data_IF_158485877446
#
_entry.id   IF_158485877446
#
_cell.length_a   1.000
_cell.length_b   1.000
_cell.length_c   1.000
_cell.angle_alpha   90.00
_cell.angle_beta   90.00
_cell.angle_gamma   90.00
#
_symmetry.space_group_name_H-M   'P 1'
#
loop_
_entity.id
_entity.type
_entity.pdbx_description
1 polymer ?
#
# COMPACT_ATOMS: atom_id res chain seq x y z
N UNK A 1 2.92 31.88 38.24
CA UNK A 1 2.82 32.08 36.59
C UNK A 1 3.17 30.32 36.48
N UNK A 2 2.98 29.47 37.17
CA UNK A 2 3.47 28.02 36.83
C UNK A 2 2.08 27.20 36.84
N UNK A 3 1.52 27.23 36.80
CA UNK A 3 0.07 26.26 37.04
C UNK A 3 -1.06 26.38 35.32
N UNK A 4 -0.73 27.23 34.52
CA UNK A 4 -1.47 26.76 32.96
C UNK A 4 -0.46 26.14 31.98
N UNK A 5 0.72 25.85 32.28
CA UNK A 5 1.38 25.16 31.44
C UNK A 5 1.07 23.50 31.07
N UNK A 6 0.37 23.34 32.47
CA UNK A 6 0.58 21.61 32.88
C UNK A 6 -1.07 20.80 32.24
N UNK A 7 -2.20 21.89 32.47
CA UNK A 7 -2.97 21.70 31.90
C UNK A 7 -3.92 21.93 30.33
N UNK A 8 -3.01 22.63 29.94
CA UNK A 8 -2.81 22.41 27.99
C UNK A 8 -2.40 21.12 27.89
N UNK A 9 -1.40 20.60 27.94
CA UNK A 9 -0.44 19.43 27.59
C UNK A 9 -1.61 18.22 27.94
N UNK A 10 -2.24 18.12 28.83
CA UNK A 10 -3.13 16.94 29.33
C UNK A 10 -4.65 16.74 28.39
N UNK A 11 -4.96 18.52 28.32
CA UNK A 11 -6.30 18.40 27.53
C UNK A 11 -6.19 17.92 26.00
N UNK A 12 -4.93 18.06 25.36
CA UNK A 12 -4.21 17.97 24.25
C UNK A 12 -4.19 16.28 23.96
N UNK A 13 -3.68 15.61 25.09
CA UNK A 13 -3.59 14.34 24.91
C UNK A 13 -5.04 13.25 25.21
N UNK A 14 -5.61 14.29 25.38
CA UNK A 14 -6.65 13.18 25.72
C UNK A 14 -8.18 13.50 24.72
N UNK A 15 -7.62 14.94 23.72
CA UNK A 15 -8.53 15.12 22.26
C UNK A 15 -7.89 14.04 21.19
N UNK A 16 -6.80 13.69 21.24
CA UNK A 16 -5.98 12.62 20.21
C UNK A 16 -6.61 11.35 20.44
N UNK A 17 -6.55 11.09 21.82
CA UNK A 17 -6.83 9.73 22.25
C UNK A 17 -8.37 9.21 21.80
N UNK A 18 -9.20 10.64 21.89
CA UNK A 18 -10.21 10.18 21.46
C UNK A 18 -10.69 10.28 20.41
N UNK A 19 -9.88 11.08 18.98
CA UNK A 19 -10.32 11.01 18.13
C UNK A 19 -9.65 9.46 17.35
N UNK A 20 -8.91 8.54 17.98
CA UNK A 20 -7.80 7.82 18.07
C UNK A 20 -9.10 6.39 18.20
N UNK A 21 -9.67 7.05 19.24
CA UNK A 21 -11.02 5.61 19.84
C UNK A 21 -12.25 5.56 19.07
N UNK A 22 -12.79 6.83 18.41
CA UNK A 22 -13.96 6.50 17.41
C UNK A 22 -13.21 6.33 15.81
N UNK A 23 -12.14 6.71 15.60
CA UNK A 23 -11.22 6.45 14.20
C UNK A 23 -11.33 5.12 14.28
N UNK A 24 -10.81 4.05 15.86
CA UNK A 24 -10.20 2.86 15.35
C UNK A 24 -11.38 1.70 15.39
N UNK A 25 -12.98 2.17 15.84
CA UNK A 25 -14.29 1.29 15.16
C UNK A 25 -14.15 1.35 13.83
N UNK A 26 -14.46 2.39 12.85
CA UNK A 26 -14.15 2.51 11.49
C UNK A 26 -13.28 2.16 10.67
N UNK A 27 -12.02 2.50 11.42
CA UNK A 27 -10.54 1.79 10.68
C UNK A 27 -10.37 0.40 10.96
N UNK A 28 -10.52 -0.59 12.28
CA UNK A 28 -10.62 -1.64 12.43
C UNK A 28 -11.60 -2.30 11.16
N UNK A 29 -12.73 -1.52 10.98
CA UNK A 29 -13.68 -2.27 9.76
C UNK A 29 -13.76 -2.21 8.62
N UNK A 30 -12.95 -0.70 7.93
CA UNK A 30 -12.72 -0.74 6.83
C UNK A 30 -10.95 -1.45 6.13
N UNK A 31 -10.20 -0.99 7.40
CA UNK A 31 -8.80 -1.34 6.53
C UNK A 31 -8.46 -2.72 7.44
N UNK A 32 -9.12 -3.24 8.40
CA UNK A 32 -8.43 -4.99 9.11
C UNK A 32 -10.02 -5.83 9.23
N UNK A 33 -10.68 -5.14 8.64
CA UNK A 33 -12.29 -6.33 8.73
C UNK A 33 -13.03 -6.28 7.28
N UNK A 34 -12.34 -5.50 6.30
CA UNK A 34 -12.05 -6.33 5.34
C UNK A 34 -11.10 -7.56 5.13
N UNK A 35 -11.92 -8.73 5.39
CA UNK A 35 -10.38 -9.75 4.74
C UNK A 35 -10.49 -9.24 3.09
N UNK A 36 -9.13 -9.05 2.76
CA UNK A 36 -8.64 -9.24 2.00
C UNK A 36 -8.82 -10.37 1.73
N UNK A 37 -9.90 -10.56 0.48
CA UNK A 37 -10.34 -11.67 -0.32
C UNK A 37 -9.82 -12.59 -0.64
N UNK A 38 -10.29 -13.73 0.71
CA UNK A 38 -9.43 -14.59 0.86
C UNK A 38 -8.58 -15.09 -0.08
N UNK A 39 -7.21 -15.59 -0.02
CA UNK A 39 -6.18 -16.20 -1.15
C UNK A 39 -7.13 -17.34 -1.53
N UNK A 40 -7.58 -17.13 -2.98
CA UNK A 40 -7.92 -17.72 -3.00
C UNK A 40 -6.95 -18.91 -4.23
N UNK A 41 -6.70 -20.24 -3.80
CA UNK A 41 -6.13 -21.11 -3.81
C UNK A 41 -6.95 -22.35 -4.87
N UNK A 42 -6.73 -21.24 -6.24
CA UNK A 42 -6.99 -21.67 -7.62
C UNK A 42 -6.78 -23.21 -7.87
N UNK A 43 -7.31 -24.47 -8.36
CA UNK A 43 -6.45 -25.70 -8.50
C UNK A 43 -6.04 -25.65 -9.74
N UNK A 44 -7.10 -24.65 -11.17
CA UNK A 44 -7.07 -24.79 -12.45
C UNK A 44 -5.21 -24.15 -12.21
N UNK A 45 -4.46 -24.69 -13.47
CA UNK A 45 -3.51 -24.25 -14.16
C UNK A 45 -3.69 -23.05 -14.73
N UNK A 46 -2.38 -22.16 -15.05
CA UNK A 46 -2.74 -21.41 -15.65
C UNK A 46 -2.67 -21.84 -17.33
N UNK A 47 -3.41 -21.67 -18.50
CA UNK A 47 -4.05 -22.17 -19.73
C UNK A 47 -2.95 -22.11 -20.06
N UNK A 48 -1.82 -22.92 -21.12
CA UNK A 48 -0.33 -22.61 -21.56
C UNK A 48 -1.24 -21.14 -22.86
N UNK A 49 -0.59 -20.04 -22.55
CA UNK A 49 -1.04 -19.42 -24.00
C UNK A 49 -1.74 -17.88 -23.11
N UNK A 50 -2.19 -18.15 -21.67
CA UNK A 50 -3.08 -17.16 -21.07
C UNK A 50 -2.38 -16.31 -19.82
N UNK A 51 -0.82 -16.52 -20.14
CA UNK A 51 -0.22 -15.90 -19.23
C UNK A 51 -0.25 -14.22 -19.82
N UNK A 52 0.73 -13.43 -18.69
CA UNK A 52 0.90 -12.15 -19.21
C UNK A 52 -0.08 -11.31 -18.05
N UNK A 53 0.29 -9.76 -18.86
CA UNK A 53 -1.20 -8.84 -17.82
C UNK A 53 -2.66 -8.73 -18.74
N UNK A 54 -3.33 -9.29 -18.58
CA UNK A 54 -4.99 -9.19 -18.50
C UNK A 54 -5.67 -7.66 -18.10
N UNK A 55 -5.95 -6.83 -19.09
CA UNK A 55 -6.36 -5.37 -18.81
C UNK A 55 -8.10 -5.95 -18.83
N UNK A 56 -8.82 -5.95 -17.55
CA UNK A 56 -10.22 -6.00 -17.37
C UNK A 56 -10.82 -4.46 -17.69
N UNK A 57 -10.40 -3.56 -18.45
CA UNK A 57 -11.57 -2.18 -18.41
C UNK A 57 -12.48 -1.92 -19.00
N UNK A 58 -13.45 -1.76 -18.73
CA UNK A 58 -14.71 -1.19 -19.34
C UNK A 58 -14.60 -0.08 -20.16
N UNK A 59 -15.24 0.10 -21.51
CA UNK A 59 -14.96 0.93 -22.57
C UNK A 59 -15.08 2.13 -22.21
N UNK A 60 -15.95 2.12 -21.34
CA UNK A 60 -15.94 3.87 -20.63
C UNK A 60 -14.91 4.48 -20.01
N UNK A 61 -14.27 3.60 -19.47
CA UNK A 61 -12.55 3.90 -18.54
C UNK A 61 -11.27 3.87 -19.65
N UNK A 62 -11.22 2.88 -20.61
CA UNK A 62 -10.39 2.48 -21.61
C UNK A 62 -9.04 3.47 -21.47
N UNK A 63 -10.05 5.09 -22.07
CA UNK A 63 -8.98 6.02 -22.36
C UNK A 63 -8.43 6.47 -21.07
N UNK A 64 -8.98 6.84 -20.07
CA UNK A 64 -8.47 7.37 -19.07
C UNK A 64 -7.53 6.31 -18.23
N UNK A 65 -7.47 4.98 -18.24
CA UNK A 65 -6.45 4.21 -18.29
C UNK A 65 -5.83 4.01 -18.54
N UNK A 66 -5.64 4.08 -20.45
CA UNK A 66 -4.61 4.20 -21.54
C UNK A 66 -3.66 5.40 -20.88
N UNK A 67 -4.19 6.25 -20.08
CA UNK A 67 -3.49 7.59 -19.86
C UNK A 67 -2.46 7.07 -18.79
N UNK A 68 -3.04 6.99 -17.91
CA UNK A 68 -2.48 6.58 -16.44
C UNK A 68 -1.51 5.30 -16.83
N UNK A 69 -1.54 4.43 -17.80
CA UNK A 69 -0.52 3.32 -17.73
C UNK A 69 0.39 3.70 -18.86
N UNK A 70 0.81 4.83 -19.73
CA UNK A 70 1.64 5.30 -20.29
C UNK A 70 2.36 6.41 -19.31
N UNK A 71 1.37 7.37 -18.20
CA UNK A 71 2.17 7.73 -17.38
C UNK A 71 3.12 6.71 -16.44
N UNK A 72 2.72 5.64 -16.03
CA UNK A 72 3.31 4.75 -15.46
C UNK A 72 4.78 4.07 -16.57
N UNK A 73 4.49 3.56 -17.84
CA UNK A 73 5.40 3.75 -18.65
C UNK A 73 6.30 4.53 -19.53
N UNK A 74 6.14 5.52 -18.70
CA UNK A 74 6.99 6.74 -19.15
C UNK A 74 8.35 6.76 -18.59
N UNK A 75 8.46 5.72 -17.15
CA UNK A 75 9.89 5.90 -16.59
C UNK A 75 9.98 4.50 -16.92
N UNK A 76 11.54 4.21 -16.60
CA UNK A 76 12.63 3.14 -16.81
C UNK A 76 11.87 2.08 -15.96
N UNK A 77 11.84 2.50 -14.47
CA UNK A 77 11.29 1.71 -13.41
C UNK A 77 9.91 1.28 -13.47
N UNK A 78 8.88 1.91 -14.27
CA UNK A 78 7.55 1.83 -14.50
C UNK A 78 7.58 1.03 -15.43
N UNK A 79 8.49 0.79 -16.51
CA UNK A 79 8.52 0.04 -17.83
C UNK A 79 9.09 -1.57 -16.91
N UNK A 80 9.99 -1.34 -16.20
CA UNK A 80 10.62 -2.62 -15.89
C UNK A 80 9.49 -3.20 -14.86
N UNK A 81 8.61 -2.81 -14.26
CA UNK A 81 7.75 -3.18 -13.32
C UNK A 81 6.56 -4.03 -14.44
N UNK A 82 6.34 -3.43 -15.43
CA UNK A 82 5.19 -3.70 -15.78
C UNK A 82 5.74 -5.20 -16.99
N UNK A 83 7.18 -4.95 -17.46
CA UNK A 83 7.58 -5.74 -18.66
C UNK A 83 8.24 -7.16 -17.53
N UNK A 84 8.05 -7.20 -16.16
CA UNK A 84 8.39 -7.97 -15.29
C UNK A 84 6.90 -9.27 -15.43
N UNK A 85 5.90 -8.66 -15.77
CA UNK A 85 4.46 -9.43 -15.82
C UNK A 85 3.98 -9.46 -16.84
N UNK A 86 4.49 -8.77 -18.15
CA UNK A 86 3.63 -8.84 -19.56
C UNK A 86 3.80 -10.48 -20.14
N UNK A 87 5.07 -10.14 -20.55
CA UNK A 87 5.41 -12.02 -21.19
C UNK A 87 5.43 -13.14 -20.23
N UNK A 88 4.89 -13.01 -18.71
CA UNK A 88 5.13 -14.39 -18.13
C UNK A 88 4.22 -15.40 -18.33
N UNK A 89 4.40 -16.48 -19.26
CA UNK A 89 3.60 -17.41 -19.57
C UNK A 89 3.04 -18.05 -18.49
N UNK A 90 3.56 -18.00 -16.96
CA UNK A 90 3.53 -19.29 -16.09
C UNK A 90 2.21 -18.49 -14.97
N UNK A 91 2.02 -17.18 -15.23
CA UNK A 91 1.77 -15.96 -14.29
C UNK A 91 0.42 -15.20 -15.04
N UNK A 92 -0.56 -14.84 -14.42
CA UNK A 92 -1.32 -14.30 -14.64
C UNK A 92 -1.69 -13.27 -13.82
N UNK A 93 -1.56 -11.71 -14.09
CA UNK A 93 -1.50 -10.40 -13.54
C UNK A 93 -3.22 -9.63 -14.25
N UNK A 94 -4.23 -9.77 -13.39
CA UNK A 94 -5.11 -8.95 -14.00
C UNK A 94 -5.49 -7.26 -13.06
N UNK A 95 -5.57 -6.55 -14.48
CA UNK A 95 -5.50 -5.47 -14.11
C UNK A 95 -7.07 -4.64 -13.64
N UNK A 96 -7.99 -4.98 -13.30
CA UNK A 96 -9.05 -4.69 -13.41
C UNK A 96 -9.57 -2.72 -12.92
N UNK A 97 -10.78 -2.38 -13.90
CA UNK A 97 -11.18 -0.93 -13.13
C UNK A 97 -12.27 -1.04 -13.22
N UNK A 98 -13.12 -0.44 -11.73
CA UNK A 98 -13.92 -0.58 -11.37
C UNK A 98 -14.73 0.56 -11.02
N UNK A 99 -15.84 0.70 -10.85
CA UNK A 99 -16.77 1.86 -10.32
C UNK A 99 -16.75 1.63 -8.68
N UNK A 100 -16.53 0.85 -7.88
CA UNK A 100 -16.40 0.09 -7.01
C UNK A 100 -15.42 0.48 -5.84
N UNK A 101 -15.06 0.99 -6.32
CA UNK A 101 -13.69 1.37 -5.41
C UNK A 101 -13.52 2.71 -5.81
N UNK A 102 -13.77 3.43 -6.63
CA UNK A 102 -14.06 5.03 -6.28
C UNK A 102 -12.48 5.61 -6.75
N UNK A 103 -12.12 6.21 -5.99
CA UNK A 103 -10.48 6.82 -5.92
C UNK A 103 -9.39 5.82 -5.51
N UNK A 104 -9.71 4.35 -4.61
CA UNK A 104 -9.04 4.03 -4.14
C UNK A 104 -8.20 2.68 -5.05
N UNK A 105 -6.89 1.98 -5.12
CA UNK A 105 -6.98 0.94 -5.54
C UNK A 105 -6.64 -0.47 -4.56
N UNK A 106 -6.43 -1.62 -4.73
CA UNK A 106 -6.20 -2.54 -4.50
C UNK A 106 -5.63 -4.17 -5.13
N UNK A 107 -4.80 -4.38 -4.36
CA UNK A 107 -4.33 -6.35 -4.76
C UNK A 107 -4.82 -6.99 -4.24
N UNK A 108 -5.54 -7.97 -4.89
CA UNK A 108 -5.93 -9.39 -4.03
C UNK A 108 -6.02 -10.35 -5.14
N UNK A 109 -6.31 -11.49 -4.66
CA UNK A 109 -6.66 -12.85 -5.52
C UNK A 109 -5.48 -13.47 -5.96
N UNK A 110 -4.60 -13.44 -4.98
CA UNK A 110 -3.36 -14.05 -5.14
C UNK A 110 -3.62 -15.56 -5.23
N UNK A 111 -3.12 -16.02 -6.23
CA UNK A 111 -2.77 -17.42 -6.70
C UNK A 111 -1.52 -18.18 -6.61
N UNK A 112 -1.79 -18.97 -6.22
CA UNK A 112 -0.72 -20.42 -6.18
C UNK A 112 -0.94 -21.82 -6.35
N UNK A 113 0.13 -22.30 -7.19
CA UNK A 113 -0.24 -23.76 -8.07
C UNK A 113 0.29 -24.68 -6.49
N UNK A 114 0.00 -26.23 -6.99
CA UNK A 114 0.02 -27.11 -5.78
C UNK A 114 1.69 -27.11 -5.28
N UNK A 115 2.83 -26.41 -5.88
CA UNK A 115 4.12 -26.65 -5.64
C UNK A 115 4.22 -24.91 -4.96
N UNK A 116 3.35 -24.40 -4.76
CA UNK A 116 3.96 -22.89 -4.10
C UNK A 116 4.18 -22.32 -4.95
N UNK A 117 4.32 -22.27 -6.24
CA UNK A 117 4.44 -21.23 -7.01
C UNK A 117 3.63 -19.90 -7.35
N UNK A 118 3.86 -18.79 -7.27
CA UNK A 118 3.22 -17.51 -7.26
C UNK A 118 2.49 -17.33 -8.81
N UNK A 119 1.27 -17.63 -9.28
CA UNK A 119 0.99 -18.02 -10.80
C UNK A 119 -0.24 -17.03 -10.93
N UNK A 120 -0.85 -16.09 -9.68
CA UNK A 120 -1.35 -15.19 -10.48
C UNK A 120 -2.06 -13.85 -8.86
N UNK A 121 -2.37 -12.78 -10.01
CA UNK A 121 -3.05 -11.34 -8.83
C UNK A 121 -4.17 -10.95 -9.29
N UNK A 122 -4.62 -10.03 -8.82
CA UNK A 122 -5.94 -9.31 -9.20
C UNK A 122 -5.74 -7.61 -9.07
N UNK A 123 -5.23 -6.77 -9.19
CA UNK A 123 -5.01 -5.50 -9.21
C UNK A 123 -6.36 -4.11 -9.64
N UNK A 124 -7.14 -4.02 -8.65
CA UNK A 124 -8.61 -3.71 -9.14
C UNK A 124 -8.39 -2.04 -8.49
N UNK A 125 -8.04 -1.36 -9.62
CA UNK A 125 -8.20 0.12 -9.26
C UNK A 125 -9.66 0.77 -9.75
N UNK A 126 -10.07 2.02 -8.63
CA UNK A 126 -11.16 2.42 -8.94
C UNK A 126 -11.56 3.49 -9.91
N UNK A 127 -12.01 3.99 -10.73
CA UNK A 127 -12.59 4.80 -11.64
C UNK A 127 -11.85 6.30 -11.64
N UNK A 128 -11.45 6.22 -10.48
CA UNK A 128 -11.25 7.81 -10.29
C UNK A 128 -9.86 7.80 -9.54
N UNK A 129 -8.88 6.79 -9.81
CA UNK A 129 -7.45 6.47 -8.61
C UNK A 129 -6.60 7.60 -9.30
N UNK A 130 -6.87 8.58 -10.11
CA UNK A 130 -6.42 9.84 -10.30
C UNK A 130 -6.44 11.02 -9.07
N UNK A 131 -7.58 11.15 -8.69
CA UNK A 131 -8.08 11.78 -7.40
C UNK A 131 -7.98 10.91 -6.01
N UNK A 132 -7.94 12.02 -4.95
CA UNK A 132 -7.87 11.83 -3.59
C UNK A 132 -6.77 11.01 -2.93
N UNK A 133 -6.45 11.26 -2.37
CA UNK A 133 -5.34 10.98 -1.31
C UNK A 133 -5.32 10.22 0.06
N UNK A 134 -4.76 9.23 0.37
CA UNK A 134 -4.91 8.34 1.34
C UNK A 134 -4.03 9.09 2.54
N UNK A 135 -4.46 8.66 3.75
CA UNK A 135 -4.17 8.98 5.21
C UNK A 135 -2.41 8.74 5.17
N UNK A 136 -1.63 9.95 5.97
CA UNK A 136 0.06 9.71 5.76
C UNK A 136 0.20 8.88 6.35
N UNK A 137 -0.72 8.25 7.64
CA UNK A 137 -0.47 7.30 8.64
C UNK A 137 -0.05 5.58 7.76
N UNK A 138 -0.40 5.39 7.16
CA UNK A 138 -0.02 4.21 5.94
C UNK A 138 0.64 4.62 4.84
N UNK A 139 -0.01 5.70 4.17
CA UNK A 139 0.77 5.98 2.72
C UNK A 139 1.59 7.32 2.76
N UNK A 140 2.62 7.46 3.40
CA UNK A 140 3.58 8.27 3.75
C UNK A 140 4.19 9.01 1.99
N UNK A 141 4.03 8.09 1.36
CA UNK A 141 4.37 8.27 -0.29
C UNK A 141 3.30 8.85 -1.35
N UNK A 142 2.27 8.18 -1.03
CA UNK A 142 1.04 8.48 -2.02
C UNK A 142 0.35 9.63 -1.46
N UNK A 143 0.16 9.96 0.35
CA UNK A 143 -0.06 11.34 0.51
C UNK A 143 0.75 12.40 0.54
N UNK A 144 2.00 11.83 0.41
CA UNK A 144 2.53 13.31 -0.16
C UNK A 144 2.59 14.00 -1.71
N UNK A 145 1.75 13.64 -2.46
CA UNK A 145 1.02 13.66 -3.84
C UNK A 145 -0.03 15.32 -3.32
N UNK A 146 -0.49 15.52 -2.27
CA UNK A 146 -1.84 15.84 -1.80
C UNK A 146 -1.31 17.61 -2.09
N UNK A 147 -2.44 18.13 -2.82
CA UNK A 147 -2.22 19.29 -2.91
C UNK A 147 -2.83 20.48 -1.30
N UNK A 148 -2.87 20.08 -0.71
CA UNK A 148 -3.58 20.52 0.37
C UNK A 148 -2.61 21.69 0.84
N UNK A 149 -1.44 21.66 0.71
CA UNK A 149 0.17 22.28 1.41
C UNK A 149 1.14 23.11 0.80
N UNK A 150 0.64 23.30 -0.60
CA UNK A 150 1.72 23.30 -1.88
C UNK A 150 1.30 24.20 -3.22
N UNK A 151 1.94 25.25 -3.37
CA UNK A 151 1.19 25.84 -4.51
C UNK A 151 1.52 25.40 -5.92
N UNK A 152 2.25 24.01 -5.57
CA UNK A 152 2.38 22.83 -6.81
C UNK A 152 1.12 21.85 -6.87
N UNK A 153 0.66 21.67 -8.05
CA UNK A 153 -0.17 20.44 -8.36
C UNK A 153 0.46 19.49 -9.23
N UNK A 154 0.57 18.31 -8.45
CA UNK A 154 1.29 16.94 -8.94
C UNK A 154 -0.29 16.45 -9.55
N UNK A 155 -0.11 16.05 -10.96
CA UNK A 155 -1.10 15.98 -12.05
C UNK A 155 -1.48 14.77 -11.77
N UNK A 156 -3.21 14.74 -11.97
CA UNK A 156 -4.34 13.36 -11.73
C UNK A 156 -3.35 12.14 -12.15
N UNK A 157 -2.78 11.76 -13.43
CA UNK A 157 -1.71 11.00 -14.32
C UNK A 157 -0.83 10.22 -13.62
N UNK A 158 0.20 11.36 -12.84
CA UNK A 158 0.94 10.92 -11.81
C UNK A 158 0.74 10.04 -10.51
N UNK A 159 -0.56 10.45 -9.84
CA UNK A 159 -0.97 10.28 -8.73
C UNK A 159 -2.04 8.69 -8.89
N UNK A 160 -2.28 8.31 -10.18
CA UNK A 160 -2.88 7.16 -10.65
C UNK A 160 -1.85 6.43 -11.04
N UNK A 161 -0.85 6.63 -11.47
CA UNK A 161 0.52 6.00 -12.14
C UNK A 161 1.79 5.61 -10.59
N UNK A 162 1.37 6.38 -9.91
CA UNK A 162 1.88 6.05 -8.24
C UNK A 162 1.03 5.15 -7.45
N UNK A 163 -0.29 5.37 -7.53
CA UNK A 163 -1.30 4.34 -7.03
C UNK A 163 -1.07 2.62 -7.98
N UNK A 164 -0.78 2.87 -9.10
CA UNK A 164 -0.17 1.61 -9.69
C UNK A 164 1.06 1.01 -9.74
N UNK A 165 1.49 1.53 -9.49
CA UNK A 165 3.02 0.99 -8.72
C UNK A 165 2.89 0.67 -7.34
N UNK A 166 2.49 1.17 -6.77
CA UNK A 166 1.76 0.76 -4.88
C UNK A 166 1.48 -0.50 -4.91
N UNK A 167 0.38 -0.79 -6.25
CA UNK A 167 -0.43 -1.61 -6.34
C UNK A 167 0.60 -3.19 -6.77
N UNK A 168 1.37 -2.98 -7.59
CA UNK A 168 2.36 -3.68 -8.06
C UNK A 168 3.70 -4.26 -7.07
N UNK A 169 3.74 -3.25 -6.34
CA UNK A 169 4.31 -3.82 -5.13
C UNK A 169 3.79 -4.63 -4.38
N UNK A 170 2.96 -4.65 -4.00
CA UNK A 170 1.89 -6.17 -3.79
C UNK A 170 2.20 -7.12 -3.94
N UNK A 171 1.66 -7.23 -5.71
CA UNK A 171 2.46 -8.37 -6.56
C UNK A 171 3.55 -8.76 -6.10
N UNK A 172 4.46 -7.78 -6.39
CA UNK A 172 6.10 -8.20 -6.19
C UNK A 172 6.20 -8.80 -4.87
N UNK A 173 6.11 -8.29 -3.76
CA UNK A 173 5.82 -8.96 -1.97
C UNK A 173 5.91 -9.95 -2.02
N UNK A 174 4.70 -10.63 -2.83
CA UNK A 174 3.77 -11.35 -2.72
C UNK A 174 4.49 -12.62 -3.53
N UNK A 175 5.15 -12.15 -4.60
CA UNK A 175 5.88 -12.95 -5.31
C UNK A 175 7.30 -13.96 -4.97
N UNK A 176 8.08 -12.99 -3.50
CA UNK A 176 9.14 -13.21 -3.14
C UNK A 176 8.75 -14.20 -1.89
N UNK A 177 7.41 -13.89 -1.49
CA UNK A 177 7.31 -14.72 0.02
C UNK A 177 6.71 -15.86 -0.31
N UNK A 178 6.62 -16.53 0.99
CA UNK A 178 6.12 -17.94 1.17
C UNK A 178 5.05 -18.30 1.27
N UNK A 179 4.38 -19.27 0.32
CA UNK A 179 2.69 -19.19 0.08
C UNK A 179 2.34 -19.80 1.64
N UNK A 180 3.08 -20.38 2.06
CA UNK A 180 2.74 -21.09 3.56
C UNK A 180 2.67 -20.19 4.64
N UNK A 181 3.74 -19.23 4.81
CA UNK A 181 3.36 -18.41 5.52
C UNK A 181 2.57 -17.25 5.38
N UNK A 182 1.84 -17.04 4.05
CA UNK A 182 0.58 -15.90 3.79
C UNK A 182 -0.35 -16.55 4.13
N UNK A 183 -0.77 -17.70 4.14
CA UNK A 183 -1.91 -18.69 4.00
C UNK A 183 -1.97 -18.43 5.92
N UNK A 184 -0.74 -18.66 6.30
CA UNK A 184 -0.63 -18.88 7.51
C UNK A 184 -1.26 -17.64 8.62
N UNK A 185 -1.06 -16.85 7.86
CA UNK A 185 -0.97 -15.47 8.23
C UNK A 185 -2.94 -15.03 7.73
N UNK A 186 -3.27 -14.89 6.39
CA UNK A 186 -4.57 -15.09 6.70
C UNK A 186 -5.36 -15.80 7.79
N UNK A 187 -5.11 -17.09 7.83
CA UNK A 187 -5.94 -17.71 9.01
C UNK A 187 -5.75 -17.42 10.09
N UNK A 188 -4.93 -16.52 10.58
CA UNK A 188 -4.78 -16.51 12.32
C UNK A 188 -4.87 -15.05 12.14
N UNK A 189 -4.84 -13.90 11.36
CA UNK A 189 -4.89 -12.63 11.79
C UNK A 189 -6.24 -12.62 12.47
N UNK A 190 -7.42 -12.99 11.48
CA UNK A 190 -8.93 -12.74 11.96
C UNK A 190 -8.73 -13.25 13.63
N UNK A 191 -8.62 -14.69 13.69
CA UNK A 191 -8.37 -15.03 15.07
C UNK A 191 -7.92 -14.55 15.90
N UNK A 192 -6.54 -13.34 15.75
CA UNK A 192 -5.49 -12.65 16.69
C UNK A 192 -6.90 -11.62 17.02
N UNK A 193 -7.19 -11.09 15.99
CA UNK A 193 -8.27 -9.80 15.97
C UNK A 193 -9.42 -9.81 16.51
N UNK A 194 -10.40 -11.42 16.39
CA UNK A 194 -11.49 -11.27 17.49
C UNK A 194 -10.77 -11.70 18.99
N UNK A 195 -9.63 -12.37 19.08
CA UNK A 195 -9.77 -12.46 20.55
C UNK A 195 -9.27 -10.76 21.53
N UNK A 196 -8.45 -9.93 20.24
CA UNK A 196 -8.34 -8.80 20.93
C UNK A 196 -9.39 -7.95 21.36
N UNK A 197 -10.02 -8.06 20.58
CA UNK A 197 -11.50 -7.52 20.77
C UNK A 197 -12.86 -7.34 21.55
N UNK A 198 -12.53 -9.16 21.62
CA UNK A 198 -13.03 -9.68 22.69
C UNK A 198 -12.34 -9.66 24.30
N UNK A 199 -11.20 -9.64 24.50
CA UNK A 199 -10.23 -9.55 25.44
C UNK A 199 -10.11 -7.59 26.14
N UNK A 200 -10.81 -6.77 25.55
CA UNK A 200 -10.49 -5.92 26.15
C UNK A 200 -9.32 -4.73 25.33
N UNK A 201 -9.10 -5.48 24.29
CA UNK A 201 -7.84 -4.70 23.65
C UNK A 201 -6.35 -5.04 24.53
N UNK A 202 -6.16 -5.84 25.45
CA UNK A 202 -5.35 -6.23 26.09
C UNK A 202 -4.24 -7.03 25.04
N UNK A 203 -3.22 -6.66 24.66
CA UNK A 203 -1.89 -6.89 24.14
C UNK A 203 -1.16 -8.14 24.72
N UNK A 204 -1.31 -8.25 26.39
CA UNK A 204 -0.14 -8.87 26.65
C UNK A 204 -0.83 -10.21 27.40
N UNK A 205 -2.24 -10.51 26.24
CA UNK A 205 -3.04 -11.67 26.58
C UNK A 205 -1.99 -12.83 26.00
N UNK A 206 -1.61 -14.23 27.03
CA UNK A 206 -0.90 -14.94 25.98
C UNK A 206 -1.28 -15.51 24.54
N UNK A 207 -2.59 -15.68 24.44
CA UNK A 207 -2.89 -16.31 23.12
C UNK A 207 -2.57 -15.26 22.22
N UNK A 208 -2.72 -14.03 21.97
CA UNK A 208 -2.82 -12.96 21.23
C UNK A 208 -1.01 -13.10 20.75
N UNK A 209 0.09 -13.36 22.35
CA UNK A 209 1.15 -13.39 21.77
C UNK A 209 1.73 -14.96 21.20
N UNK A 210 0.96 -15.79 21.28
CA UNK A 210 1.37 -16.88 20.66
C UNK A 210 0.77 -16.96 19.28
N UNK A 211 -0.01 -16.48 19.11
CA UNK A 211 -0.48 -16.24 17.27
C UNK A 211 0.56 -15.17 16.66
N UNK A 212 0.55 -14.48 17.39
CA UNK A 212 2.04 -12.93 16.74
C UNK A 212 3.31 -13.90 16.75
N UNK A 213 3.63 -14.61 17.42
CA UNK A 213 4.64 -15.26 17.26
C UNK A 213 4.76 -16.73 16.10
N UNK A 214 3.67 -17.14 15.83
CA UNK A 214 3.47 -17.75 15.09
C UNK A 214 3.16 -17.15 13.63
N UNK A 215 2.81 -15.89 12.98
CA UNK A 215 2.34 -15.21 12.10
C UNK A 215 3.66 -14.42 11.49
N UNK A 216 4.99 -14.56 13.09
CA UNK A 216 6.05 -13.70 12.62
C UNK A 216 5.84 -12.40 12.90
N UNK A 217 4.46 -11.96 13.40
CA UNK A 217 4.08 -10.28 13.99
C UNK A 217 2.92 -10.43 14.44
N UNK A 218 2.25 -9.11 14.75
CA UNK A 218 1.09 -8.69 15.05
C UNK A 218 -0.06 -8.87 13.68
N UNK A 219 -1.15 -8.99 13.36
CA UNK A 219 -1.35 -7.87 12.16
C UNK A 219 -1.54 -6.71 12.28
N UNK A 220 -0.90 -6.00 12.86
CA UNK A 220 -0.88 -4.62 12.49
C UNK A 220 0.31 -4.07 11.58
N UNK A 221 1.71 -4.65 12.73
CA UNK A 221 3.03 -4.84 12.08
C UNK A 221 3.37 -5.89 10.98
N UNK A 222 2.12 -6.85 10.40
CA UNK A 222 2.35 -7.41 9.17
C UNK A 222 1.56 -6.38 8.22
N UNK A 223 0.77 -5.90 8.59
CA UNK A 223 0.16 -5.40 7.83
C UNK A 223 0.62 -3.87 7.10
N UNK A 224 1.39 -3.31 8.38
CA UNK A 224 2.46 -2.31 7.73
C UNK A 224 3.94 -2.58 7.26
N UNK A 225 4.07 -3.60 7.15
CA UNK A 225 5.50 -4.21 6.36
C UNK A 225 4.76 -4.28 4.94
N UNK A 226 3.84 -4.97 4.66
CA UNK A 226 3.12 -5.21 3.20
C UNK A 226 2.90 -3.77 2.98
N UNK A 227 1.80 -2.69 3.49
CA UNK A 227 2.28 -1.21 2.44
C UNK A 227 3.08 -0.69 2.77
N UNK A 228 4.16 -0.74 3.54
CA UNK A 228 5.66 0.29 3.42
C UNK A 228 6.25 -0.30 2.66
N UNK A 229 6.43 -1.97 2.35
CA UNK A 229 6.51 -2.07 0.81
C UNK A 229 6.21 -1.46 -0.04
N UNK A 230 5.03 -1.86 -0.11
CA UNK A 230 4.39 -1.06 -1.61
C UNK A 230 4.98 0.72 -1.83
N UNK A 231 4.90 1.13 -0.42
CA UNK A 231 4.92 2.29 -0.86
C UNK A 231 6.69 2.93 -1.31
N UNK A 232 7.36 1.73 -0.76
CA UNK A 232 8.68 2.12 -1.45
C UNK A 232 8.72 1.42 -2.97
N UNK A 233 8.01 0.59 -3.53
CA UNK A 233 7.74 0.71 -4.82
C UNK A 233 7.21 1.88 -5.30
N UNK A 234 6.54 2.49 -4.46
CA UNK A 234 5.75 3.92 -5.24
C UNK A 234 7.13 5.15 -5.26
N UNK A 235 7.88 4.96 -4.43
CA UNK A 235 8.94 6.09 -4.03
C UNK A 235 9.95 5.88 -5.28
N UNK A 236 10.24 4.39 -5.45
CA UNK A 236 11.19 4.69 -6.66
C UNK A 236 10.80 5.18 -7.76
N UNK A 237 8.93 4.58 -8.08
CA UNK A 237 8.75 5.08 -9.77
C UNK A 237 8.68 6.72 -9.59
N UNK A 238 8.19 7.28 -8.35
CA UNK A 238 8.14 8.76 -7.99
C UNK A 238 9.40 9.45 -8.07
N UNK A 239 10.39 9.06 -7.35
CA UNK A 239 11.91 9.37 -7.57
C UNK A 239 12.41 9.57 -8.95
N UNK A 240 12.40 8.87 -9.59
CA UNK A 240 12.68 8.82 -11.25
C UNK A 240 11.86 9.68 -11.90
N UNK A 241 10.48 9.55 -11.81
CA UNK A 241 9.22 10.30 -13.07
C UNK A 241 9.33 11.94 -12.27
N UNK A 242 9.86 12.14 -11.39
CA UNK A 242 9.58 13.58 -10.68
C UNK A 242 11.35 14.39 -10.84
N UNK A 243 11.99 13.40 -11.07
CA UNK A 243 13.91 13.55 -10.87
C UNK A 243 13.91 15.01 -11.53
N UNK A 244 13.34 15.67 -12.47
CA UNK A 244 13.56 16.67 -12.98
C UNK A 244 12.53 17.92 -13.43
N UNK A 245 11.41 17.57 -12.49
CA UNK A 245 10.19 18.23 -11.94
C UNK A 245 10.45 19.54 -11.11
N UNK A 246 10.15 20.63 -10.79
CA UNK A 246 10.57 21.86 -10.05
C UNK A 246 9.47 21.37 -8.68
N UNK A 247 8.73 21.25 -8.61
CA UNK A 247 8.35 20.31 -7.18
C UNK A 247 9.22 18.72 -6.36
N UNK A 248 10.09 18.63 -7.21
CA UNK A 248 10.48 17.42 -6.67
C UNK A 248 10.84 17.55 -5.09
N UNK A 249 12.06 18.21 -4.94
CA UNK A 249 12.33 18.21 -3.14
C UNK A 249 11.02 18.44 -2.72
N UNK A 250 10.52 19.36 -2.76
CA UNK A 250 8.93 19.60 -1.92
C UNK A 250 8.10 18.08 -1.69
N UNK A 251 8.16 17.14 -3.07
CA UNK A 251 7.58 15.50 -2.34
C UNK A 251 8.63 14.99 -1.76
N UNK A 252 9.81 14.80 -1.96
CA UNK A 252 10.32 14.04 -1.09
C UNK A 252 10.56 14.68 -0.07
N UNK A 253 10.57 15.70 0.58
CA UNK A 253 10.40 16.54 2.23
C UNK A 253 8.91 15.66 2.54
N UNK A 254 7.71 15.91 1.98
CA UNK A 254 7.18 15.73 2.56
C UNK A 254 6.68 14.14 2.52
N UNK A 255 7.57 13.18 2.19
CA UNK A 255 8.06 11.28 2.37
C UNK A 255 8.81 11.76 3.56
N UNK A 256 9.59 12.48 3.91
CA UNK A 256 10.59 12.41 4.87
C UNK A 256 9.27 12.90 5.92
N UNK A 257 8.64 13.93 6.32
CA UNK A 257 8.00 14.95 7.13
C UNK A 257 6.77 13.34 7.25
N UNK A 258 6.14 12.54 6.81
CA UNK A 258 4.99 11.72 7.01
C UNK A 258 6.20 10.55 7.47
N UNK A 259 7.14 10.05 7.71
CA UNK A 259 7.84 8.89 7.98
C UNK A 259 8.46 9.01 9.19
N UNK A 260 9.02 10.27 9.53
CA UNK A 260 9.36 10.62 10.69
C UNK A 260 8.19 10.83 11.53
N UNK A 261 6.82 11.58 11.01
CA UNK A 261 5.79 11.36 12.17
C UNK A 261 5.26 10.24 12.34
N UNK A 262 4.75 9.74 11.18
CA UNK A 262 4.20 8.36 11.51
C UNK A 262 4.45 6.78 11.09
N UNK A 263 5.68 6.42 10.37
CA UNK A 263 6.32 5.52 9.97
C UNK A 263 7.78 5.27 10.44
N UNK A 264 8.25 6.10 11.35
CA UNK A 264 9.87 6.44 11.79
C UNK A 264 10.63 4.67 12.14
N UNK A 265 9.92 3.39 12.43
CA UNK A 265 10.38 2.06 12.83
C UNK A 265 10.94 1.80 11.28
N UNK A 266 10.07 2.34 10.09
CA UNK A 266 10.20 1.87 9.08
C UNK A 266 11.02 2.08 8.34
N UNK A 267 11.54 3.71 8.37
CA UNK A 267 12.48 5.14 7.35
C UNK A 267 13.30 4.06 6.75
N UNK A 268 13.97 2.83 7.34
CA UNK A 268 15.43 2.32 6.55
C UNK A 268 14.85 1.39 5.41
N UNK A 269 13.93 1.38 5.24
CA UNK A 269 13.15 0.71 3.97
C UNK A 269 12.89 1.88 2.95
N UNK A 270 13.34 2.94 3.15
CA UNK A 270 13.47 3.97 2.03
C UNK A 270 14.42 4.28 2.05
N UNK A 271 15.62 4.37 3.36
CA UNK A 271 16.81 5.11 2.56
C UNK A 271 17.40 4.93 1.57
N UNK A 272 17.66 3.81 0.97
CA UNK A 272 18.34 3.51 -0.13
C UNK A 272 18.15 5.37 -1.12
N UNK A 273 16.27 5.37 -1.77
CA UNK A 273 15.75 6.11 -2.28
C UNK A 273 16.16 7.90 -1.63
N UNK A 274 15.64 7.79 -0.37
CA UNK A 274 16.10 8.83 0.46
C UNK A 274 17.42 9.66 0.87
N UNK A 275 18.08 8.97 0.31
CA UNK A 275 19.66 9.31 0.66
C UNK A 275 20.39 9.37 -1.17
N UNK A 276 20.10 8.83 -1.90
CA UNK A 276 20.88 9.10 -2.96
C UNK A 276 20.03 10.17 -3.98
N UNK A 277 18.40 10.30 -3.46
CA UNK A 277 18.06 11.34 -4.05
C UNK A 277 17.93 12.90 -3.48
N UNK A 278 18.14 12.75 -2.17
CA UNK A 278 18.03 13.60 -1.01
C UNK A 278 19.53 14.56 -1.56
N UNK A 279 19.92 13.89 -1.72
CA UNK A 279 21.73 15.13 -2.04
C UNK A 279 21.19 15.93 -2.95
N UNK A 280 20.50 15.90 -3.16
CA UNK A 280 19.93 17.10 -4.95
C UNK A 280 19.08 18.14 -3.94
N UNK A 281 18.35 17.47 -2.76
CA UNK A 281 17.17 18.63 -2.31
C UNK A 281 18.21 19.42 -1.64
N UNK A 282 19.17 20.07 -1.38
CA UNK A 282 19.88 20.87 -0.47
C UNK A 282 19.64 20.43 1.01
N UNK A 283 20.21 21.14 2.12
CA UNK A 283 19.06 20.96 3.40
C UNK A 283 18.92 21.83 3.71
#
# INVERSE_FOLDING_TARGET
MLLRSVYLSIVVSMTVAGAIARNSESFFGEAFCRPANTAEFSVEPVTPGEGGIKEDVPIKYRSRFEKWKAELLSTSFGRAEWERYANRKDFILTIKVTNDRGKGAGTDKFRWDHNGNFIGATITLGSDIDQGYPTPVYYPVLNSLSSNDTIYSVSGPILAATKISHEIGHVNQTALSNAKLLELQERLMPQYIAIFLKNGLNTKDNKLLELADQMGGTPVELWERREYGSEVNAMNYLSERLGNEEFYCDVLNRIRENLTSYARKYEQMFDKDLRTNGARCGK
#
